data_IF_459363907445
#
_entry.id   IF_459363907445
#
_cell.length_a   1.000
_cell.length_b   1.000
_cell.length_c   1.000
_cell.angle_alpha   90.00
_cell.angle_beta   90.00
_cell.angle_gamma   90.00
#
_symmetry.space_group_name_H-M   'P 1'
#
loop_
_entity.id
_entity.type
_entity.pdbx_description
1 polymer ?
#
# COMPACT_ATOMS: atom_id res chain seq x y z
N UNK A 1 -9.77 64.12 -44.70
CA UNK A 1 -9.48 63.15 -44.50
C UNK A 1 -9.24 62.31 -43.44
N UNK A 2 -9.88 62.09 -42.28
CA UNK A 2 -9.67 61.73 -40.83
C UNK A 2 -9.46 60.09 -40.70
N UNK A 3 -8.18 59.63 -40.22
CA UNK A 3 -7.99 58.84 -39.49
C UNK A 3 -8.27 58.30 -38.71
N UNK A 4 -9.41 57.85 -38.32
CA UNK A 4 -9.93 57.35 -36.63
C UNK A 4 -8.70 55.95 -36.19
N UNK A 5 -7.67 56.21 -35.43
CA UNK A 5 -7.26 54.92 -34.79
C UNK A 5 -8.23 54.82 -34.02
N UNK A 6 -8.52 53.24 -34.07
CA UNK A 6 -8.75 52.09 -32.84
C UNK A 6 -7.84 51.82 -32.39
N UNK A 7 -8.44 51.59 -31.04
CA UNK A 7 -7.77 51.13 -29.86
C UNK A 7 -8.41 49.50 -29.53
N UNK A 8 -7.33 48.90 -29.24
CA UNK A 8 -8.43 47.92 -28.94
C UNK A 8 -8.11 47.79 -27.28
N UNK A 9 -9.21 47.57 -26.61
CA UNK A 9 -9.36 47.61 -25.40
C UNK A 9 -9.02 45.54 -25.07
N UNK A 10 -8.00 45.91 -24.01
CA UNK A 10 -7.65 44.63 -23.81
C UNK A 10 -8.05 44.37 -22.74
N UNK A 11 -8.82 43.27 -22.46
CA UNK A 11 -9.82 42.26 -21.63
C UNK A 11 -8.77 41.93 -20.87
N UNK A 12 -8.34 42.43 -19.85
CA UNK A 12 -7.74 41.57 -18.45
C UNK A 12 -8.59 40.67 -17.90
N UNK A 13 -8.72 39.38 -18.50
CA UNK A 13 -9.19 38.43 -17.52
C UNK A 13 -8.50 38.01 -16.08
N UNK A 14 -8.70 38.64 -15.08
CA UNK A 14 -8.20 38.01 -13.81
C UNK A 14 -8.57 36.91 -13.28
N UNK A 15 -7.55 36.24 -13.62
CA UNK A 15 -8.13 34.68 -13.01
C UNK A 15 -7.66 34.53 -11.05
N UNK A 16 -9.15 34.77 -10.89
CA UNK A 16 -8.95 34.67 -9.04
C UNK A 16 -8.65 33.10 -8.90
N UNK A 17 -7.08 32.36 -8.93
CA UNK A 17 -7.03 31.20 -8.28
C UNK A 17 -7.75 31.54 -6.34
N UNK A 18 -9.21 30.50 -6.91
CA UNK A 18 -9.60 30.06 -5.85
C UNK A 18 -8.68 29.25 -4.80
N UNK A 19 -7.72 29.76 -3.58
CA UNK A 19 -6.98 28.88 -2.87
C UNK A 19 -8.25 28.08 -2.27
N UNK A 20 -8.51 26.81 -2.61
CA UNK A 20 -9.19 25.56 -2.20
C UNK A 20 -8.56 25.36 -0.90
N UNK A 21 -9.03 25.41 0.46
CA UNK A 21 -8.35 25.31 1.84
C UNK A 21 -8.20 23.86 1.92
N UNK A 22 -6.37 23.63 1.48
CA UNK A 22 -6.10 22.44 1.75
C UNK A 22 -6.51 21.73 3.54
N UNK A 23 -7.38 22.18 4.34
CA UNK A 23 -8.26 21.79 5.30
C UNK A 23 -9.33 20.68 5.10
N UNK A 24 -10.02 20.64 3.93
CA UNK A 24 -11.29 19.99 3.50
C UNK A 24 -10.55 18.36 3.50
N UNK A 25 -9.29 17.74 3.44
CA UNK A 25 -8.94 16.09 3.53
C UNK A 25 -8.52 15.88 5.03
N UNK A 26 -7.96 17.05 5.62
CA UNK A 26 -7.21 16.14 7.13
C UNK A 26 -8.35 15.92 8.15
N UNK A 27 -9.34 14.96 7.88
CA UNK A 27 -10.48 14.27 8.83
C UNK A 27 -9.07 13.98 9.73
N UNK A 28 -9.61 14.06 11.39
CA UNK A 28 -8.69 13.31 12.22
C UNK A 28 -8.56 11.76 12.17
N UNK A 29 -7.62 10.93 12.36
CA UNK A 29 -7.47 10.23 11.75
C UNK A 29 -8.11 9.09 13.28
N UNK A 30 -9.17 8.40 13.35
CA UNK A 30 -9.71 7.84 14.39
C UNK A 30 -8.63 6.85 15.25
N UNK A 31 -8.75 6.79 16.47
CA UNK A 31 -7.72 5.48 17.58
C UNK A 31 -7.85 4.32 16.81
N UNK A 32 -9.10 4.15 16.17
CA UNK A 32 -9.66 2.50 15.12
C UNK A 32 -8.73 2.44 14.03
N UNK A 33 -8.42 3.63 13.12
CA UNK A 33 -7.63 3.56 11.94
C UNK A 33 -6.49 3.62 12.61
N UNK A 34 -6.09 4.37 13.55
CA UNK A 34 -4.43 4.40 14.04
C UNK A 34 -4.16 3.23 14.30
N UNK A 35 -4.66 2.35 15.39
CA UNK A 35 -4.77 0.65 15.70
C UNK A 35 -4.34 -0.01 13.86
N UNK A 36 -5.26 0.48 12.92
CA UNK A 36 -5.40 -0.47 11.56
C UNK A 36 -3.88 -0.09 11.15
N UNK A 37 -3.76 1.07 11.16
CA UNK A 37 -2.40 1.05 10.44
C UNK A 37 -1.00 0.51 11.14
N UNK A 38 -1.20 0.70 12.89
CA UNK A 38 -0.01 0.03 13.21
C UNK A 38 -0.33 -1.48 12.89
N UNK A 39 -1.16 -2.22 13.03
CA UNK A 39 -1.56 -3.51 12.90
C UNK A 39 -1.01 -3.82 11.12
N UNK A 40 -0.98 -3.28 9.92
CA UNK A 40 0.02 -3.13 8.72
C UNK A 40 0.99 -3.02 9.60
N UNK A 41 1.67 -2.37 9.79
CA UNK A 41 3.23 -1.97 9.78
C UNK A 41 3.71 -3.23 11.25
N UNK A 42 3.14 -3.37 11.95
CA UNK A 42 3.62 -4.48 12.62
C UNK A 42 3.67 -5.88 12.01
N UNK A 43 2.55 -5.99 10.79
CA UNK A 43 2.84 -7.44 10.10
C UNK A 43 3.59 -7.25 8.60
N UNK A 44 3.81 -6.11 8.56
CA UNK A 44 5.24 -6.02 7.38
C UNK A 44 6.58 -6.44 8.08
N UNK A 45 6.20 -5.96 9.32
CA UNK A 45 8.07 -6.47 9.83
C UNK A 45 8.41 -7.66 10.58
N UNK A 46 7.01 -8.04 10.79
CA UNK A 46 6.82 -9.79 11.29
C UNK A 46 7.32 -10.77 9.70
N UNK A 47 6.90 -9.87 8.86
CA UNK A 47 6.86 -10.51 7.49
C UNK A 47 8.16 -11.27 7.14
N UNK A 48 8.94 -9.76 6.74
CA UNK A 48 10.21 -9.68 6.45
C UNK A 48 11.53 -10.12 7.15
N UNK A 49 10.67 -10.73 8.93
CA UNK A 49 11.60 -11.26 9.85
C UNK A 49 11.26 -12.67 9.70
N UNK A 50 10.33 -13.05 9.71
CA UNK A 50 9.63 -14.74 9.56
C UNK A 50 10.42 -15.02 8.50
N UNK A 51 10.56 -14.02 6.85
CA UNK A 51 11.17 -14.57 5.09
C UNK A 51 12.49 -14.52 5.61
N UNK A 52 12.74 -13.61 6.08
CA UNK A 52 14.18 -13.67 6.38
C UNK A 52 15.03 -15.00 7.45
N UNK A 53 14.11 -15.73 8.31
CA UNK A 53 15.02 -16.33 9.18
C UNK A 53 14.56 -17.64 8.70
N UNK A 54 15.85 -19.20 9.24
CA UNK A 54 16.50 -20.27 8.20
C UNK A 54 15.91 -21.20 9.43
N UNK A 55 14.77 -22.43 8.67
CA UNK A 55 14.36 -21.83 7.55
C UNK A 55 13.07 -21.25 7.75
N UNK A 56 12.71 -20.46 6.68
CA UNK A 56 11.77 -19.25 6.70
C UNK A 56 10.19 -19.72 6.93
N UNK A 57 9.31 -18.99 7.75
CA UNK A 57 8.51 -19.58 8.77
C UNK A 57 7.33 -18.77 9.02
N UNK A 58 6.26 -19.27 8.29
CA UNK A 58 5.14 -18.17 8.14
C UNK A 58 4.08 -18.32 9.40
N UNK A 59 4.55 -18.63 10.55
CA UNK A 59 3.84 -19.14 11.62
C UNK A 59 3.38 -17.71 12.20
N UNK A 60 4.84 -17.13 12.60
CA UNK A 60 5.12 -15.97 13.56
C UNK A 60 3.96 -14.99 12.57
N UNK A 61 3.86 -14.59 11.42
CA UNK A 61 2.80 -13.49 10.87
C UNK A 61 1.54 -14.19 10.82
N UNK A 62 0.84 -14.87 11.36
CA UNK A 62 -0.06 -16.32 11.41
C UNK A 62 -1.49 -15.18 12.16
N UNK A 63 -0.73 -14.35 13.23
CA UNK A 63 -1.60 -13.84 14.27
C UNK A 63 -2.61 -12.52 13.73
N UNK A 64 -1.82 -11.72 12.85
CA UNK A 64 -2.15 -10.68 12.00
C UNK A 64 -3.51 -11.58 11.34
N UNK A 65 -3.91 -12.24 11.28
CA UNK A 65 -4.65 -12.90 10.08
C UNK A 65 -5.81 -13.17 10.40
N UNK A 66 -7.19 -13.22 9.88
CA UNK A 66 -7.85 -14.52 10.08
C UNK A 66 -8.13 -15.56 9.73
N UNK A 67 -9.07 -16.41 10.20
CA UNK A 67 -8.33 -18.13 9.77
C UNK A 67 -8.71 -18.52 7.82
N UNK A 68 -9.92 -17.22 7.60
CA UNK A 68 -10.65 -17.57 6.03
C UNK A 68 -10.08 -16.11 5.47
N UNK A 69 -8.93 -15.52 5.50
CA UNK A 69 -8.32 -14.55 4.79
C UNK A 69 -8.24 -14.58 3.21
N UNK A 70 -8.40 -13.31 2.97
CA UNK A 70 -8.51 -13.95 1.57
C UNK A 70 -7.16 -12.92 0.78
N UNK A 71 -6.18 -13.53 -0.09
CA UNK A 71 -5.21 -12.63 -0.09
C UNK A 71 -5.06 -12.58 -1.83
N UNK A 72 -5.11 -11.75 -2.38
CA UNK A 72 -4.86 -11.89 -4.38
C UNK A 72 -3.38 -11.19 -4.48
N UNK A 73 -2.29 -12.24 -4.81
CA UNK A 73 -1.13 -11.88 -5.49
C UNK A 73 -1.21 -10.70 -7.10
N UNK A 74 -2.29 -10.89 -7.22
CA UNK A 74 -2.27 -10.33 -8.54
C UNK A 74 -3.86 -9.14 -8.90
N UNK A 75 -3.78 -8.50 -9.02
CA UNK A 75 -5.70 -7.91 -8.93
C UNK A 75 -6.56 -8.51 -10.44
N UNK A 76 -5.55 -9.44 -11.33
CA UNK A 76 -6.21 -10.27 -12.36
C UNK A 76 -6.87 -11.67 -11.81
N UNK A 77 -6.37 -11.91 -10.52
CA UNK A 77 -6.53 -13.10 -9.84
C UNK A 77 -8.69 -12.62 -9.28
N UNK A 78 -9.24 -13.19 -10.12
CA UNK A 78 -10.71 -13.39 -10.02
C UNK A 78 -11.14 -13.99 -8.73
N UNK A 79 -10.35 -15.15 -8.55
CA UNK A 79 -10.72 -15.79 -7.07
C UNK A 79 -9.80 -15.41 -6.03
N UNK A 80 -9.68 -14.92 -4.84
CA UNK A 80 -8.83 -14.77 -3.64
C UNK A 80 -9.02 -16.06 -3.35
N UNK A 81 -7.56 -17.04 -3.06
CA UNK A 81 -7.33 -18.17 -1.86
C UNK A 81 -7.57 -17.53 -0.74
N UNK A 82 -9.31 -18.33 0.05
CA UNK A 82 -9.23 -17.53 0.86
C UNK A 82 -8.72 -19.04 2.41
N UNK A 83 -7.32 -18.45 2.76
CA UNK A 83 -6.72 -19.49 3.28
C UNK A 83 -5.16 -18.98 3.77
N UNK A 84 -4.88 -18.66 5.44
CA UNK A 84 -3.71 -18.20 5.41
C UNK A 84 -2.59 -19.35 4.76
N UNK A 85 -2.72 -20.07 3.98
CA UNK A 85 -1.67 -20.45 3.04
C UNK A 85 -1.37 -19.92 1.94
N UNK A 86 -2.16 -19.59 1.42
CA UNK A 86 -1.61 -18.38 0.28
C UNK A 86 -0.47 -17.77 0.51
N UNK A 87 -0.80 -16.95 2.17
CA UNK A 87 0.04 -16.36 2.77
C UNK A 87 1.50 -16.73 2.84
N UNK A 88 1.53 -18.28 3.39
CA UNK A 88 2.86 -19.02 3.44
C UNK A 88 3.14 -19.41 1.63
N UNK A 89 2.36 -20.05 1.08
CA UNK A 89 2.82 -19.92 -0.59
C UNK A 89 3.73 -18.62 -0.67
N UNK A 90 3.16 -17.51 -0.48
CA UNK A 90 3.79 -16.45 -1.20
C UNK A 90 5.17 -16.36 -0.68
N UNK A 91 5.05 -16.38 0.98
CA UNK A 91 6.38 -16.17 1.34
C UNK A 91 7.65 -17.37 1.00
N UNK A 92 7.07 -18.75 0.59
CA UNK A 92 7.93 -19.50 0.35
C UNK A 92 8.30 -19.04 -1.24
N UNK A 93 7.41 -18.59 -1.59
CA UNK A 93 7.93 -18.46 -3.77
C UNK A 93 8.82 -16.86 -2.95
N UNK A 94 8.84 -16.08 -2.44
CA UNK A 94 9.78 -14.88 -2.43
C UNK A 94 10.97 -15.39 -2.16
N UNK A 95 10.95 -16.35 -1.25
CA UNK A 95 12.55 -16.67 -0.75
C UNK A 95 13.29 -17.96 -1.29
N UNK A 96 12.45 -18.46 -2.04
CA UNK A 96 12.64 -19.38 -2.53
C UNK A 96 14.38 -20.07 -3.45
N UNK A 97 14.54 -18.80 -4.03
CA UNK A 97 15.98 -18.26 -4.53
C UNK A 97 17.00 -17.75 -3.52
N UNK A 98 16.90 -18.11 -2.23
CA UNK A 98 17.37 -17.80 -0.98
C UNK A 98 17.81 -16.49 -0.60
N UNK A 99 16.77 -15.11 -1.64
CA UNK A 99 16.74 -13.71 -1.46
C UNK A 99 16.40 -13.73 -0.50
N UNK A 100 17.11 -12.50 0.82
CA UNK A 100 16.50 -11.69 1.51
C UNK A 100 15.55 -10.72 0.98
N UNK A 101 14.06 -10.96 2.22
CA UNK A 101 13.12 -9.73 1.51
C UNK A 101 13.39 -8.51 2.48
N UNK A 102 13.11 -7.52 2.19
CA UNK A 102 12.87 -6.12 2.74
C UNK A 102 11.83 -5.64 2.16
N UNK A 103 10.61 -4.91 3.03
CA UNK A 103 9.77 -4.17 2.27
C UNK A 103 10.01 -2.77 3.04
N UNK A 104 10.34 -1.61 2.44
CA UNK A 104 10.27 -0.44 2.99
C UNK A 104 8.61 0.56 2.68
N UNK A 105 8.30 0.91 3.53
CA UNK A 105 6.69 1.55 3.18
C UNK A 105 7.39 2.56 2.93
N UNK A 106 6.89 3.48 1.68
CA UNK A 106 6.79 5.10 1.42
C UNK A 106 5.67 5.63 1.68
N UNK A 107 4.36 5.12 1.63
CA UNK A 107 3.26 6.09 1.95
C UNK A 107 2.28 5.19 2.57
N UNK A 108 1.15 5.61 3.47
CA UNK A 108 -0.06 4.85 3.77
C UNK A 108 -1.48 6.21 4.01
N UNK A 109 -2.61 5.24 3.82
CA UNK A 109 -3.83 5.43 3.41
C UNK A 109 -4.89 5.12 4.33
N UNK A 110 -5.38 5.41 5.39
CA UNK A 110 -6.62 4.42 6.18
C UNK A 110 -7.34 5.53 5.96
N UNK A 111 -8.87 4.45 5.92
CA UNK A 111 -10.23 4.92 5.99
C UNK A 111 -11.25 3.80 6.67
N UNK A 112 -11.71 4.02 7.71
CA UNK A 112 -12.17 3.06 8.46
C UNK A 112 -11.29 1.68 8.49
N UNK A 113 -12.10 0.27 8.26
CA UNK A 113 -11.28 -0.94 7.80
C UNK A 113 -10.32 -0.73 7.14
N UNK A 114 -10.64 -0.35 6.14
CA UNK A 114 -9.55 0.13 4.80
C UNK A 114 -8.28 0.73 4.77
N UNK A 115 -7.12 -0.06 5.08
CA UNK A 115 -5.58 0.46 4.83
C UNK A 115 -4.97 0.31 3.54
N UNK A 116 -4.35 1.44 2.87
CA UNK A 116 -3.64 1.07 1.63
C UNK A 116 -2.34 1.74 2.04
N UNK A 117 -1.13 0.27 1.71
CA UNK A 117 0.02 1.03 1.62
C UNK A 117 1.04 1.06 0.27
N UNK A 118 1.48 1.77 0.07
CA UNK A 118 2.67 2.28 -0.91
C UNK A 118 3.87 1.76 -0.62
N UNK A 119 4.25 0.52 -1.20
CA UNK A 119 5.71 0.11 -0.68
C UNK A 119 6.79 -0.47 -1.91
N UNK A 120 7.80 -0.38 -1.76
CA UNK A 120 9.28 -1.13 -2.07
C UNK A 120 9.41 -2.63 -1.69
N UNK A 121 9.41 -3.77 -2.17
CA UNK A 121 9.47 -5.17 -2.40
C UNK A 121 11.34 -5.01 -2.80
N UNK A 122 12.10 -5.28 -1.77
CA UNK A 122 13.30 -5.23 -2.13
C UNK A 122 14.11 -6.53 -1.84
N UNK A 123 14.41 -7.69 -2.72
CA UNK A 123 14.91 -8.89 -3.13
C UNK A 123 16.07 -8.94 -3.48
N UNK A 124 17.12 -9.22 -2.32
CA UNK A 124 18.60 -9.15 -2.32
C UNK A 124 19.20 -10.31 -1.90
N UNK A 125 19.88 -10.46 -3.24
CA UNK A 125 20.94 -11.77 -3.62
C UNK A 125 22.49 -11.21 -3.26
N UNK A 126 23.40 -11.75 -2.56
CA UNK A 126 24.97 -10.99 -2.76
C UNK A 126 25.33 -10.81 -3.80
N UNK A 127 24.99 -10.81 -4.91
CA UNK A 127 25.24 -10.30 -6.75
C UNK A 127 24.31 -9.25 -7.40
N UNK A 128 22.88 -9.07 -7.08
CA UNK A 128 22.00 -8.25 -7.23
C UNK A 128 20.96 -7.66 -6.45
N UNK A 129 20.24 -6.57 -6.49
CA UNK A 129 18.79 -6.27 -5.89
C UNK A 129 17.83 -6.44 -6.75
N UNK A 130 17.03 -6.54 -6.29
CA UNK A 130 15.85 -6.37 -7.36
C UNK A 130 14.24 -5.88 -6.50
N UNK A 131 13.83 -4.62 -7.20
CA UNK A 131 13.19 -4.07 -6.16
C UNK A 131 11.68 -3.59 -6.86
N UNK A 132 11.22 -3.96 -6.45
CA UNK A 132 9.02 -4.35 -7.12
C UNK A 132 8.51 -2.91 -6.11
N UNK A 133 7.70 -2.44 -7.08
CA UNK A 133 6.90 -0.92 -6.10
C UNK A 133 5.97 -1.60 -6.54
N UNK A 134 5.44 -1.59 -4.97
CA UNK A 134 3.49 -2.33 -4.63
C UNK A 134 2.86 -1.25 -4.16
N UNK A 135 1.34 -1.31 -4.87
CA UNK A 135 0.41 -1.19 -3.70
C UNK A 135 -0.44 -2.07 -2.87
N UNK A 136 -0.42 -2.26 -2.19
CA UNK A 136 -1.03 -3.28 -1.68
C UNK A 136 -2.55 -2.52 -0.22
N UNK A 137 -3.30 -3.03 -0.21
CA UNK A 137 -5.07 -3.15 -0.04
C UNK A 137 -5.23 -4.02 1.03
N UNK A 138 -5.16 -3.76 1.96
CA UNK A 138 -5.85 -4.34 3.16
C UNK A 138 -7.24 -4.06 3.83
N UNK A 139 -8.03 -4.98 4.32
CA UNK A 139 -9.24 -4.84 4.57
C UNK A 139 -9.16 -5.74 6.62
N UNK A 140 -8.94 -4.47 7.20
CA UNK A 140 -9.02 -5.01 8.72
C UNK A 140 -10.36 -5.34 9.32
N UNK A 141 -10.65 -6.62 9.74
CA UNK A 141 -12.26 -7.17 10.79
C UNK A 141 -11.55 -7.73 12.04
N UNK A 142 -11.98 -7.28 13.24
CA UNK A 142 -11.76 -7.78 14.29
C UNK A 142 -10.72 -7.98 14.67
N UNK A 143 -9.51 -6.23 14.66
CA UNK A 143 -8.06 -6.30 15.17
C UNK A 143 -7.11 -6.96 14.27
N UNK A 144 -7.99 -7.85 12.72
CA UNK A 144 -6.68 -8.65 12.12
C UNK A 144 -6.98 -8.22 10.42
N UNK A 145 -6.62 -9.00 9.70
CA UNK A 145 -6.22 -8.94 8.55
C UNK A 145 -7.56 -9.75 7.74
N UNK A 146 -8.55 -9.13 7.73
CA UNK A 146 -9.50 -10.24 6.62
C UNK A 146 -9.03 -10.41 5.04
N UNK A 147 -8.47 -9.16 4.43
CA UNK A 147 -8.16 -9.33 3.15
C UNK A 147 -7.11 -8.62 2.58
N UNK A 148 -6.17 -9.07 1.97
CA UNK A 148 -5.00 -8.42 2.04
C UNK A 148 -4.87 -8.46 -0.38
N UNK A 149 -4.69 -7.45 -0.97
CA UNK A 149 -4.60 -7.47 -2.15
C UNK A 149 -3.17 -6.39 -2.81
N UNK A 150 -2.42 -7.20 -3.46
CA UNK A 150 -1.11 -6.56 -4.26
C UNK A 150 -1.39 -5.75 -5.63
N UNK A 151 -0.88 -4.94 -5.19
CA UNK A 151 -0.52 -3.83 -7.60
C UNK A 151 0.68 -3.67 -7.47
N UNK A 152 1.07 -4.58 -8.63
CA UNK A 152 2.31 -3.96 -9.03
C UNK A 152 2.36 -3.13 -9.81
N UNK A 153 3.15 -2.19 -9.94
CA UNK A 153 3.34 -0.71 -10.82
C UNK A 153 4.46 -0.73 -11.55
#
# INVERSE_FOLDING_TARGET
>A
MDRRTFLPASLAVVLAAAAVPRKLFAAEISDAEKSNVKLIADMVEAFDSAANSVPPAADPVRTFFTDDCAFRFRPTDLTATRSFSAVQETMKRVTANGEKVHQELLERFVKGPVVVIEKLNHFVTPEKTRTSHVIAVFLVKDGKIAEWTEYFI
#
